data_IF_575811608720
#
_entry.id   IF_575811608720
#
_cell.length_a   1.000
_cell.length_b   1.000
_cell.length_c   1.000
_cell.angle_alpha   90.00
_cell.angle_beta   90.00
_cell.angle_gamma   90.00
#
_symmetry.space_group_name_H-M   'P 1'
#
loop_
_entity.id
_entity.type
_entity.pdbx_description
1 polymer ?
#
# COMPACT_ATOMS: atom_id res chain seq x y z
N UNK A 1 20.54 -3.24 -16.38
CA UNK A 1 19.20 -2.34 -15.37
C UNK A 1 19.01 -0.91 -15.34
N UNK A 2 17.83 0.16 -16.34
CA UNK A 2 17.80 1.44 -16.07
C UNK A 2 17.02 1.19 -14.86
N UNK A 3 18.09 1.74 -13.75
CA UNK A 3 16.90 2.13 -11.95
C UNK A 3 15.86 3.48 -12.14
N UNK A 4 15.03 2.86 -11.58
CA UNK A 4 13.44 4.12 -11.72
C UNK A 4 14.23 5.46 -11.59
N UNK A 5 15.71 5.66 -11.11
CA UNK A 5 16.44 7.03 -11.10
C UNK A 5 16.81 7.73 -12.19
N UNK A 6 16.78 7.14 -13.39
CA UNK A 6 17.42 7.44 -14.69
C UNK A 6 16.76 8.07 -15.92
N UNK A 7 15.17 7.83 -15.36
CA UNK A 7 14.27 8.06 -15.98
C UNK A 7 13.95 9.54 -16.26
N UNK A 8 13.88 9.95 -17.59
CA UNK A 8 13.69 11.61 -18.12
C UNK A 8 12.33 11.88 -18.13
N UNK A 9 11.61 10.65 -18.12
CA UNK A 9 10.04 11.00 -18.10
C UNK A 9 9.04 12.29 -17.39
N UNK A 10 8.67 12.96 -17.83
CA UNK A 10 7.42 13.60 -16.70
C UNK A 10 6.70 12.33 -15.77
N UNK A 11 6.86 12.73 -14.30
CA UNK A 11 5.82 11.81 -13.70
C UNK A 11 4.27 11.74 -13.96
N UNK A 12 4.04 13.20 -14.73
CA UNK A 12 2.61 13.24 -14.83
C UNK A 12 2.53 12.16 -15.98
N UNK A 13 3.49 11.53 -17.00
CA UNK A 13 3.23 10.41 -18.26
C UNK A 13 2.82 9.75 -17.31
N UNK A 14 4.09 9.28 -16.56
CA UNK A 14 3.82 8.03 -15.41
C UNK A 14 2.37 7.47 -15.52
N UNK A 15 2.05 8.73 -14.44
CA UNK A 15 0.93 8.61 -13.56
C UNK A 15 -0.20 8.55 -14.18
N UNK A 16 -0.43 9.04 -16.01
CA UNK A 16 -1.12 8.86 -16.57
C UNK A 16 -1.03 7.46 -17.89
N UNK A 17 -0.09 7.04 -17.42
CA UNK A 17 0.19 5.66 -18.27
C UNK A 17 -0.23 4.65 -17.17
N UNK A 18 -0.07 4.67 -16.28
CA UNK A 18 -0.50 4.05 -15.03
C UNK A 18 -1.78 3.54 -14.89
N UNK A 19 -2.69 4.92 -15.27
CA UNK A 19 -4.42 5.33 -15.38
C UNK A 19 -4.73 4.60 -16.39
N UNK A 20 -4.24 4.95 -17.68
CA UNK A 20 -5.04 4.69 -18.89
C UNK A 20 -4.40 3.25 -19.82
N UNK A 21 -2.83 2.56 -19.14
CA UNK A 21 -2.60 1.88 -20.00
C UNK A 21 -1.72 0.71 -18.99
N UNK A 22 -0.76 0.79 -18.90
CA UNK A 22 0.19 0.35 -17.93
C UNK A 22 1.33 1.19 -17.63
N UNK A 23 1.93 0.95 -16.19
CA UNK A 23 3.35 1.11 -16.53
C UNK A 23 4.11 -0.13 -15.52
N UNK A 24 5.14 -0.26 -15.50
CA UNK A 24 6.18 -0.83 -14.93
C UNK A 24 7.04 -0.60 -13.66
N UNK A 25 6.92 -0.78 -12.68
CA UNK A 25 7.67 -0.17 -11.25
C UNK A 25 8.57 -1.35 -10.94
N UNK A 26 9.69 -0.60 -10.17
CA UNK A 26 10.57 -1.86 -9.14
C UNK A 26 10.36 -1.38 -7.90
N UNK A 27 9.52 -2.29 -7.38
CA UNK A 27 9.43 -2.42 -5.82
C UNK A 27 10.05 -3.23 -4.90
N UNK A 28 11.16 -4.02 -5.24
CA UNK A 28 12.40 -4.27 -4.68
C UNK A 28 12.55 -4.53 -3.45
N UNK A 29 12.77 -2.82 -3.11
CA UNK A 29 12.76 -2.71 -1.29
C UNK A 29 11.68 -3.13 -0.56
N UNK A 30 10.64 -3.58 -0.96
CA UNK A 30 9.71 -4.36 0.50
C UNK A 30 10.61 -5.36 0.78
N UNK A 31 10.71 -5.86 1.89
CA UNK A 31 11.08 -6.84 2.84
C UNK A 31 10.04 -8.09 2.45
N UNK A 32 10.75 -9.23 2.11
CA UNK A 32 10.31 -10.29 2.11
C UNK A 32 10.79 -11.36 3.07
N UNK A 33 9.69 -12.08 3.52
CA UNK A 33 9.89 -12.55 4.89
C UNK A 33 9.58 -14.35 4.20
N UNK A 34 9.88 -15.52 4.20
CA UNK A 34 9.40 -17.07 4.20
C UNK A 34 9.27 -17.50 5.89
N UNK A 35 7.99 -17.51 5.99
CA UNK A 35 7.80 -18.90 6.82
C UNK A 35 7.50 -20.18 6.80
N UNK A 36 8.21 -21.33 6.84
CA UNK A 36 8.04 -22.37 6.73
C UNK A 36 8.46 -23.14 8.39
N UNK A 37 6.79 -23.75 8.25
CA UNK A 37 6.76 -24.93 9.54
C UNK A 37 5.70 -25.31 9.84
N UNK A 38 5.34 -25.74 10.93
CA UNK A 38 3.75 -26.11 11.38
C UNK A 38 3.18 -25.15 12.16
N UNK A 39 4.20 -24.66 12.59
CA UNK A 39 3.73 -23.15 13.77
C UNK A 39 3.43 -22.13 12.88
N UNK A 40 3.68 -21.81 11.63
CA UNK A 40 3.64 -20.54 10.69
C UNK A 40 2.79 -20.20 10.79
N UNK A 41 1.40 -20.88 10.71
CA UNK A 41 -0.01 -20.38 11.26
C UNK A 41 -0.09 -19.65 12.23
N UNK A 42 0.00 -20.01 13.70
CA UNK A 42 0.02 -19.64 14.84
C UNK A 42 1.11 -18.33 15.04
N UNK A 43 1.73 -18.48 14.51
CA UNK A 43 3.01 -17.48 14.39
C UNK A 43 1.99 -16.35 13.70
N UNK A 44 2.17 -16.18 12.25
CA UNK A 44 1.09 -15.25 11.71
C UNK A 44 -0.51 -14.66 12.15
N UNK A 45 -1.25 -15.46 12.82
CA UNK A 45 -2.60 -15.36 13.86
C UNK A 45 -2.06 -14.50 14.43
N UNK A 46 -0.82 -14.78 15.30
CA UNK A 46 -0.62 -14.38 16.42
C UNK A 46 -0.31 -12.85 16.36
N UNK A 47 0.51 -12.68 15.23
CA UNK A 47 1.09 -11.49 14.54
C UNK A 47 0.44 -10.36 14.41
N UNK A 48 -0.19 -10.54 13.15
CA UNK A 48 -1.65 -9.86 12.50
C UNK A 48 -2.77 -9.94 12.80
N UNK A 49 -3.34 -8.86 11.97
CA UNK A 49 -5.12 -8.68 12.21
C UNK A 49 -6.09 -9.22 11.53
N UNK A 50 -5.57 -10.10 10.89
CA UNK A 50 -6.28 -11.45 9.87
C UNK A 50 -6.15 -12.62 10.36
N UNK A 51 -7.09 -13.25 10.22
CA UNK A 51 -7.69 -14.54 9.99
C UNK A 51 -7.13 -15.33 9.61
N UNK A 52 -5.56 -15.84 10.02
CA UNK A 52 -5.10 -16.77 8.55
C UNK A 52 -5.72 -18.11 8.33
N UNK A 53 -6.23 -18.85 9.18
CA UNK A 53 -6.90 -19.54 9.17
C UNK A 53 -8.11 -20.01 7.67
N UNK A 54 -8.59 -18.40 7.35
CA UNK A 54 -9.42 -18.46 6.40
C UNK A 54 -8.52 -18.05 5.39
N UNK A 55 -7.01 -17.81 5.32
CA UNK A 55 -6.28 -17.77 3.62
C UNK A 55 -6.00 -18.84 3.28
N UNK A 56 -6.23 -19.73 2.11
CA UNK A 56 -5.68 -20.78 1.89
C UNK A 56 -4.51 -20.35 0.81
N UNK A 57 -4.36 -21.43 0.61
CA UNK A 57 -2.69 -22.02 -0.33
C UNK A 57 -3.35 -20.91 -2.01
N UNK A 58 -2.33 -20.08 -2.36
CA UNK A 58 -2.53 -19.20 -3.64
C UNK A 58 -3.57 -18.28 -3.71
N UNK A 59 -3.96 -17.97 -1.80
CA UNK A 59 -4.26 -16.17 -1.39
C UNK A 59 -3.59 -15.89 -0.47
N UNK A 60 -3.65 -14.79 -0.77
CA UNK A 60 -3.19 -13.29 -0.41
C UNK A 60 -4.10 -12.33 0.59
N UNK A 61 -3.47 -11.88 1.15
CA UNK A 61 -4.07 -10.86 2.35
C UNK A 61 -3.54 -9.53 2.85
N UNK A 62 -4.25 -8.49 2.91
CA UNK A 62 -3.34 -7.57 3.46
C UNK A 62 -3.54 -7.57 4.95
N UNK A 63 -3.19 -7.30 5.67
CA UNK A 63 -3.17 -7.15 7.34
C UNK A 63 -2.08 -5.97 7.78
N UNK A 64 -2.57 -5.69 8.92
CA UNK A 64 -1.66 -4.80 9.90
C UNK A 64 -1.35 -5.56 11.38
N UNK A 65 0.15 -5.07 11.81
CA UNK A 65 0.84 -5.70 13.07
C UNK A 65 0.77 -4.76 14.07
N UNK A 66 0.29 -4.80 15.10
CA UNK A 66 0.20 -3.64 16.41
C UNK A 66 1.37 -4.17 17.69
N UNK A 67 1.87 -2.78 18.47
CA UNK A 67 2.13 -3.33 19.40
C UNK A 67 1.26 -3.81 20.48
N UNK A 68 2.02 -3.85 21.80
CA UNK A 68 1.30 -4.59 23.28
C UNK A 68 -0.10 -3.23 23.90
N UNK A 69 0.36 -1.74 22.82
CA UNK A 69 -0.87 -0.96 23.70
C UNK A 69 -1.54 -0.17 22.43
N UNK A 70 -1.83 -1.89 21.51
CA UNK A 70 -3.01 -1.77 20.24
C UNK A 70 -2.24 -0.31 19.22
N UNK A 71 -0.94 -0.49 19.16
CA UNK A 71 -0.87 0.77 18.21
C UNK A 71 -0.43 0.36 17.31
N UNK A 72 -0.26 1.18 15.85
CA UNK A 72 0.43 0.19 14.71
C UNK A 72 1.92 -0.02 14.35
N UNK A 73 2.46 -0.49 14.27
CA UNK A 73 4.23 -1.01 13.95
C UNK A 73 4.26 -1.19 12.46
N UNK A 74 3.57 -1.78 11.83
CA UNK A 74 3.87 -2.35 10.70
C UNK A 74 2.51 -3.11 9.74
N UNK A 75 2.16 -2.94 8.61
CA UNK A 75 1.83 -3.23 7.64
C UNK A 75 2.34 -4.87 6.64
N UNK A 76 1.11 -5.64 6.23
CA UNK A 76 1.88 -6.52 5.12
C UNK A 76 1.07 -6.93 4.41
N UNK A 77 1.00 -7.87 3.34
CA UNK A 77 0.58 -8.66 2.59
C UNK A 77 0.94 -10.08 2.65
N UNK A 78 0.43 -10.94 2.99
CA UNK A 78 0.34 -12.48 3.32
C UNK A 78 -0.01 -13.27 2.41
N UNK A 79 0.95 -14.08 1.86
CA UNK A 79 0.84 -14.62 0.47
C UNK A 79 1.09 -16.24 1.06
N UNK A 80 -0.44 -16.77 1.28
CA UNK A 80 0.26 -18.61 1.98
C UNK A 80 0.42 -19.23 0.44
N UNK A 81 1.65 -19.79 0.54
CA UNK A 81 2.10 -20.34 -0.45
C UNK A 81 2.11 -21.62 -0.61
N UNK A 82 1.85 -22.46 0.40
CA UNK A 82 1.53 -23.91 0.54
C UNK A 82 0.76 -24.25 1.94
N UNK A 83 0.57 -25.60 2.38
CA UNK A 83 -0.05 -25.78 3.70
C UNK A 83 0.32 -25.45 5.09
N UNK A 84 2.10 -25.14 5.26
CA UNK A 84 2.60 -24.39 6.25
C UNK A 84 3.66 -23.38 5.79
N UNK A 85 3.17 -23.18 4.93
CA UNK A 85 4.50 -21.90 3.70
C UNK A 85 4.01 -20.97 3.54
N UNK A 86 4.33 -19.79 4.51
CA UNK A 86 4.00 -18.22 3.76
C UNK A 86 5.00 -17.69 2.87
N UNK A 87 4.59 -16.56 2.60
CA UNK A 87 5.50 -14.93 2.25
C UNK A 87 4.81 -13.82 2.94
N UNK A 88 5.71 -13.07 3.25
CA UNK A 88 5.45 -12.12 4.34
C UNK A 88 6.07 -11.22 3.15
N UNK A 89 5.64 -9.92 2.48
CA UNK A 89 5.96 -8.37 1.64
C UNK A 89 5.57 -7.61 2.98
N UNK A 90 6.26 -6.81 3.57
CA UNK A 90 6.30 -5.76 4.44
C UNK A 90 7.37 -4.80 4.16
N UNK A 91 6.59 -2.97 4.51
CA UNK A 91 7.78 -2.40 4.13
C UNK A 91 8.86 -1.67 5.57
N UNK A 92 8.71 -1.04 6.01
CA UNK A 92 9.77 -0.62 7.25
C UNK A 92 9.88 -0.66 8.59
N UNK A 93 8.60 -0.84 8.93
CA UNK A 93 7.98 -1.17 9.99
C UNK A 93 8.55 -2.25 10.66
N UNK A 94 8.30 -2.63 12.01
CA UNK A 94 8.89 -3.42 12.87
C UNK A 94 8.30 -4.70 12.70
N UNK A 95 7.42 -5.11 11.44
CA UNK A 95 7.12 -6.33 11.41
C UNK A 95 8.19 -7.39 11.53
N UNK A 96 8.87 -7.26 10.71
CA UNK A 96 10.20 -8.22 11.04
C UNK A 96 10.86 -8.69 12.09
N UNK A 97 10.58 -7.76 12.95
CA UNK A 97 11.54 -8.02 14.12
C UNK A 97 9.87 -8.72 15.47
N UNK A 98 8.91 -8.16 15.04
CA UNK A 98 7.83 -9.28 15.65
C UNK A 98 7.63 -10.82 15.09
N UNK A 99 8.00 -10.52 14.04
CA UNK A 99 7.44 -12.11 13.59
C UNK A 99 8.46 -13.26 14.37
N UNK A 100 9.25 -12.07 13.84
CA UNK A 100 10.72 -13.10 14.42
C UNK A 100 10.94 -13.50 16.00
N UNK A 101 10.27 -12.18 16.65
CA UNK A 101 9.96 -12.41 18.39
C UNK A 101 8.99 -13.78 18.46
N UNK A 102 7.97 -13.67 17.78
CA UNK A 102 7.03 -14.53 18.15
C UNK A 102 7.35 -16.34 17.81
N UNK A 103 8.15 -16.36 16.75
CA UNK A 103 8.45 -17.27 15.97
C UNK A 103 9.65 -18.14 17.35
N UNK A 104 10.29 -17.28 17.98
CA UNK A 104 11.20 -18.24 19.39
C UNK A 104 10.37 -19.26 19.94
N UNK A 105 11.12 -20.42 20.05
CA UNK A 105 10.86 -21.61 20.88
C UNK A 105 9.89 -22.65 19.63
N UNK A 106 9.21 -21.86 18.81
CA UNK A 106 8.10 -22.32 17.89
C UNK A 106 8.72 -23.25 16.53
N UNK A 107 8.60 -24.39 15.99
CA UNK A 107 8.60 -25.39 14.98
C UNK A 107 8.34 -24.20 13.84
N UNK A 108 9.09 -23.37 13.16
CA UNK A 108 8.73 -22.53 11.84
C UNK A 108 10.12 -22.07 11.76
N UNK A 109 10.73 -22.08 10.83
CA UNK A 109 11.75 -21.04 10.38
C UNK A 109 11.13 -19.72 9.64
N UNK A 110 11.73 -18.77 10.04
CA UNK A 110 11.72 -17.34 9.56
C UNK A 110 13.11 -17.02 8.73
N UNK A 111 12.90 -16.44 7.53
CA UNK A 111 14.01 -16.52 6.47
C UNK A 111 13.92 -15.41 5.57
N UNK A 112 14.62 -14.48 5.88
CA UNK A 112 14.87 -13.07 5.35
C UNK A 112 15.33 -13.66 3.72
N UNK A 113 14.35 -12.81 2.70
CA UNK A 113 14.39 -13.35 0.98
C UNK A 113 14.84 -11.81 0.21
N UNK A 114 16.27 -11.02 0.37
CA UNK A 114 16.49 -9.95 -0.16
C UNK A 114 17.73 -10.44 -1.31
N UNK A 115 17.43 -11.78 -2.43
CA UNK A 115 17.22 -11.95 -3.32
C UNK A 115 15.86 -11.90 -4.33
N UNK A 116 15.09 -11.74 -3.87
CA UNK A 116 13.56 -12.18 -4.02
C UNK A 116 13.30 -10.77 -5.07
N UNK A 117 13.38 -10.39 -6.07
CA UNK A 117 12.67 -8.87 -6.74
C UNK A 117 11.04 -8.79 -7.10
N UNK A 118 11.02 -7.93 -6.95
CA UNK A 118 9.10 -7.69 -6.93
C UNK A 118 9.16 -6.63 -8.02
N UNK A 119 8.62 -6.67 -9.19
CA UNK A 119 8.28 -6.12 -10.57
C UNK A 119 6.57 -5.89 -9.89
N UNK A 120 6.35 -4.23 -10.18
CA UNK A 120 4.88 -3.96 -9.98
C UNK A 120 4.71 -3.65 -11.60
N UNK A 121 4.11 -4.69 -12.58
CA UNK A 121 3.02 -4.18 -13.70
C UNK A 121 1.77 -3.91 -13.43
N UNK A 122 1.50 -2.29 -13.41
CA UNK A 122 -0.06 -1.73 -12.82
C UNK A 122 -0.67 -1.21 -14.04
N UNK A 123 -1.87 -0.90 -13.94
CA UNK A 123 -2.94 -0.37 -15.04
C UNK A 123 -3.23 -1.30 -16.06
N UNK A 124 -4.83 -0.67 -16.31
CA UNK A 124 -5.79 -1.70 -17.27
C UNK A 124 -5.34 -2.54 -18.31
N UNK A 125 -4.31 -2.22 -18.80
CA UNK A 125 -3.60 -3.00 -19.94
C UNK A 125 -2.68 -4.02 -19.64
N UNK A 126 -2.21 -4.18 -18.35
CA UNK A 126 -1.46 -4.86 -17.37
C UNK A 126 -1.69 -6.45 -18.02
N UNK A 127 -3.64 -6.34 -17.91
CA UNK A 127 -4.16 -7.88 -17.98
C UNK A 127 -3.83 -8.61 -19.34
N UNK A 128 -3.89 -7.70 -20.15
CA UNK A 128 -3.96 -7.81 -21.52
C UNK A 128 -2.51 -8.49 -22.09
N UNK A 129 -1.36 -7.59 -21.72
CA UNK A 129 0.10 -8.14 -21.79
C UNK A 129 0.08 -9.42 -21.65
N UNK A 130 0.19 -9.62 -20.20
CA UNK A 130 0.53 -10.85 -18.93
C UNK A 130 -0.54 -12.06 -19.64
N UNK A 131 -1.68 -12.16 -20.08
CA UNK A 131 -2.67 -13.00 -21.15
C UNK A 131 -2.26 -13.22 -22.11
N UNK A 132 -1.01 -12.75 -23.22
CA UNK A 132 -0.44 -13.50 -24.16
C UNK A 132 0.67 -14.41 -23.51
N UNK A 133 1.81 -14.22 -22.55
CA UNK A 133 2.69 -15.16 -21.82
C UNK A 133 2.44 -16.02 -20.83
N UNK A 134 1.12 -15.70 -19.95
CA UNK A 134 0.72 -16.67 -19.04
C UNK A 134 -1.17 -17.22 -19.21
N UNK A 135 -0.90 -18.13 -19.52
CA UNK A 135 -2.61 -18.70 -19.35
C UNK A 135 -3.51 -19.10 -18.44
N UNK A 136 -4.64 -18.10 -18.35
CA UNK A 136 -5.24 -18.20 -17.13
C UNK A 136 -4.71 -16.70 -16.07
N UNK A 137 -4.11 -16.25 -16.22
CA UNK A 137 -3.70 -15.31 -15.80
C UNK A 137 -4.95 -13.79 -15.52
N UNK A 138 -6.03 -13.79 -16.83
CA UNK A 138 -7.61 -13.12 -16.67
C UNK A 138 -8.07 -13.79 -15.59
N UNK A 139 -8.19 -14.95 -15.39
CA UNK A 139 -9.31 -14.95 -13.93
C UNK A 139 -8.36 -15.74 -13.22
N UNK A 140 -6.86 -15.23 -12.30
CA UNK A 140 -6.86 -14.81 -11.31
C UNK A 140 -7.43 -14.10 -10.19
N UNK A 141 -7.85 -14.46 -9.35
CA UNK A 141 -8.67 -13.33 -8.21
C UNK A 141 -7.95 -12.17 -7.78
N UNK A 142 -8.48 -11.41 -7.57
CA UNK A 142 -7.99 -10.22 -6.36
C UNK A 142 -7.49 -10.52 -5.52
N UNK A 143 -6.21 -10.13 -5.03
CA UNK A 143 -5.40 -10.95 -3.84
C UNK A 143 -5.58 -12.41 -3.56
N UNK A 144 -4.86 -12.90 -5.13
CA UNK A 144 -4.30 -14.32 -5.43
C UNK A 144 -2.99 -14.42 -6.17
N UNK A 145 -2.33 -15.59 -5.65
CA UNK A 145 -1.44 -15.72 -6.93
C UNK A 145 -1.09 -16.93 -6.98
N UNK A 146 0.08 -16.95 -8.25
CA UNK A 146 -0.01 -18.29 -8.78
C UNK A 146 1.56 -18.58 -8.91
N UNK A 147 2.27 -19.89 -8.83
CA UNK A 147 3.67 -19.61 -9.43
C UNK A 147 3.38 -20.45 -10.79
N UNK A 148 4.32 -19.62 -11.61
CA UNK A 148 4.29 -20.08 -13.33
C UNK A 148 5.50 -19.66 -13.87
N UNK A 149 5.64 -19.73 -14.99
CA UNK A 149 7.04 -18.89 -15.73
C UNK A 149 6.13 -17.79 -16.65
N UNK A 150 7.16 -16.52 -16.70
CA UNK A 150 7.34 -15.50 -17.62
C UNK A 150 8.39 -15.37 -18.46
N UNK A 151 8.56 -15.61 -19.92
CA UNK A 151 9.59 -15.57 -20.55
C UNK A 151 10.38 -16.64 -20.46
N UNK A 152 10.11 -17.85 -20.02
CA UNK A 152 10.46 -19.13 -19.75
C UNK A 152 11.47 -18.68 -18.50
N UNK A 153 11.13 -18.04 -17.38
CA UNK A 153 11.69 -17.87 -16.03
C UNK A 153 10.46 -18.11 -14.60
N UNK A 154 11.07 -18.52 -14.11
CA UNK A 154 10.17 -19.12 -12.44
C UNK A 154 9.51 -17.79 -11.99
N UNK A 155 8.67 -17.77 -11.89
CA UNK A 155 7.92 -16.57 -11.11
C UNK A 155 6.78 -16.72 -10.47
N UNK A 156 6.05 -15.66 -8.95
CA UNK A 156 5.44 -15.99 -8.79
C UNK A 156 4.79 -15.20 -8.81
N UNK A 157 3.26 -14.66 -9.52
CA UNK A 157 2.54 -13.72 -10.09
C UNK A 157 1.59 -13.44 -9.04
N UNK A 158 1.40 -11.97 -8.25
CA UNK A 158 0.30 -11.90 -7.90
C UNK A 158 -0.92 -10.66 -8.23
N UNK A 159 -2.00 -10.76 -7.99
CA UNK A 159 -3.34 -9.46 -8.28
C UNK A 159 -3.10 -9.16 -7.37
N UNK A 160 -2.35 -8.36 -7.37
CA UNK A 160 -2.16 -7.18 -6.21
C UNK A 160 -1.39 -5.55 -6.80
N UNK A 161 -1.16 -4.80 -6.06
CA UNK A 161 0.04 -3.60 -6.47
C UNK A 161 -1.03 -2.02 -5.25
N UNK A 162 -0.03 -1.48 -5.67
CA UNK A 162 -0.23 -0.27 -4.92
C UNK A 162 -0.74 1.04 -5.75
N UNK A 163 -1.37 0.92 -6.51
CA UNK A 163 -2.22 2.25 -7.52
C UNK A 163 -3.42 2.22 -7.30
N UNK A 164 -4.44 1.40 -6.79
CA UNK A 164 -5.73 1.49 -6.87
C UNK A 164 -6.38 0.59 -8.30
N UNK A 165 -5.14 0.40 -9.56
CA UNK A 165 -5.93 -0.02 -10.55
C UNK A 165 -5.61 -1.69 -10.61
N UNK A 166 -6.32 -2.43 -11.76
CA UNK A 166 -5.87 -3.56 -12.03
C UNK A 166 -4.32 -3.68 -12.23
N UNK A 167 -3.84 -4.52 -11.83
CA UNK A 167 -2.25 -4.71 -11.54
C UNK A 167 -1.95 -6.20 -11.10
N UNK A 168 -0.51 -6.58 -11.29
CA UNK A 168 0.09 -7.64 -11.01
C UNK A 168 1.33 -6.91 -10.32
N UNK A 169 1.80 -8.13 -9.24
CA UNK A 169 2.93 -7.88 -8.99
C UNK A 169 3.54 -9.03 -9.40
N UNK A 170 4.79 -9.53 -9.64
CA UNK A 170 5.63 -10.15 -10.44
C UNK A 170 7.11 -10.63 -9.43
N UNK A 171 6.92 -11.56 -8.57
CA UNK A 171 8.24 -11.88 -7.81
C UNK A 171 8.94 -12.90 -8.73
N UNK A 172 10.37 -12.42 -8.76
CA UNK A 172 10.96 -13.40 -9.49
C UNK A 172 12.71 -13.02 -8.58
N UNK A 173 13.36 -13.92 -9.13
CA UNK A 173 15.26 -14.09 -8.41
C UNK A 173 16.00 -13.14 -9.10
N UNK A 174 17.14 -12.08 -8.51
CA UNK A 174 17.24 -11.58 -8.92
C UNK A 174 18.19 -11.19 -10.68
N UNK A 175 18.70 -12.51 -10.41
CA UNK A 175 18.95 -12.95 -11.44
C UNK A 175 18.63 -13.26 -13.08
N UNK A 176 17.16 -13.34 -12.69
CA UNK A 176 16.03 -13.13 -13.80
C UNK A 176 15.05 -12.13 -13.97
N UNK A 177 15.61 -11.07 -13.24
CA UNK A 177 14.43 -9.60 -13.29
C UNK A 177 14.91 -8.43 -14.40
N UNK A 178 16.41 -8.39 -14.69
CA UNK A 178 16.73 -7.80 -16.02
C UNK A 178 15.74 -8.17 -17.00
N UNK A 179 15.97 -9.42 -17.43
CA UNK A 179 15.40 -9.90 -18.66
C UNK A 179 14.01 -9.86 -18.47
N UNK A 180 13.47 -10.31 -17.12
CA UNK A 180 12.19 -10.07 -17.23
C UNK A 180 11.46 -8.75 -17.39
N UNK A 181 12.44 -7.61 -17.01
CA UNK A 181 11.77 -5.88 -17.05
C UNK A 181 12.21 -5.63 -18.38
N UNK A 182 13.15 -6.15 -19.23
CA UNK A 182 13.18 -5.59 -20.63
C UNK A 182 12.69 -6.18 -21.23
N UNK A 183 12.42 -7.42 -21.33
CA UNK A 183 11.17 -8.30 -22.44
C UNK A 183 9.55 -7.32 -21.96
N UNK A 184 9.55 -7.08 -20.49
CA UNK A 184 7.98 -6.34 -20.64
C UNK A 184 7.64 -4.83 -21.37
N UNK A 185 8.97 -4.37 -21.20
CA UNK A 185 9.23 -3.26 -21.61
C UNK A 185 9.33 -2.97 -23.53
N UNK A 186 10.08 -4.36 -23.52
CA UNK A 186 10.27 -4.17 -25.47
C UNK A 186 8.91 -4.79 -26.24
N UNK A 187 8.41 -6.15 -25.56
CA UNK A 187 7.28 -6.49 -26.06
C UNK A 187 5.84 -5.74 -25.83
N UNK A 188 5.80 -4.80 -24.84
CA UNK A 188 5.23 -4.27 -23.98
C UNK A 188 4.90 -2.60 -25.12
N UNK A 189 6.11 -2.15 -25.27
CA UNK A 189 5.82 -0.48 -26.19
C UNK A 189 5.00 -0.19 -27.04
N UNK A 190 4.70 -1.48 -27.97
CA UNK A 190 3.58 -0.74 -28.93
C UNK A 190 1.84 -1.00 -27.91
N UNK A 191 1.65 -1.31 -26.63
CA UNK A 191 0.75 -0.98 -26.37
C UNK A 191 0.95 0.21 -25.03
N UNK A 192 1.98 0.93 -25.03
CA UNK A 192 2.37 1.96 -24.31
C UNK A 192 2.43 1.59 -22.66
N UNK A 193 3.16 0.40 -22.84
CA UNK A 193 3.82 0.08 -21.19
C UNK A 193 5.24 0.64 -21.03
N UNK A 194 5.42 1.54 -20.30
CA UNK A 194 6.54 2.56 -19.87
C UNK A 194 6.51 2.00 -18.53
N UNK A 195 8.02 1.75 -18.76
CA UNK A 195 9.19 1.97 -16.56
C UNK A 195 8.22 3.28 -16.38
N UNK A 196 7.76 3.52 -15.04
CA UNK A 196 7.72 4.53 -14.11
C UNK A 196 8.87 4.10 -12.63
N UNK A 197 8.90 5.65 -12.16
CA UNK A 197 9.33 5.55 -10.61
C UNK A 197 8.98 5.11 -9.43
N UNK A 198 9.46 4.60 -8.82
CA UNK A 198 8.57 4.38 -7.31
C UNK A 198 8.16 5.99 -6.86
N UNK A 199 8.16 7.05 -7.01
CA UNK A 199 7.38 8.51 -6.59
C UNK A 199 6.28 8.52 -7.50
N UNK A 200 6.29 7.81 -8.23
CA UNK A 200 4.58 8.12 -8.87
C UNK A 200 3.78 7.66 -7.77
N UNK A 201 4.25 6.52 -7.40
CA UNK A 201 2.92 5.95 -6.47
C UNK A 201 2.55 6.94 -5.16
N UNK A 202 3.09 8.24 -5.08
CA UNK A 202 2.54 8.93 -4.15
C UNK A 202 1.59 9.47 -5.03
N UNK A 203 1.52 9.72 -6.14
CA UNK A 203 -0.17 10.04 -6.27
C UNK A 203 -0.40 9.22 -6.74
N UNK A 204 -0.59 7.79 -6.95
CA UNK A 204 -1.35 7.09 -7.18
C UNK A 204 -2.26 6.46 -5.64
N UNK A 205 -0.96 6.30 -4.94
CA UNK A 205 -1.57 5.93 -3.59
C UNK A 205 -2.78 7.22 -2.64
N UNK A 206 -2.60 8.85 -3.26
CA UNK A 206 -3.19 9.53 -2.64
C UNK A 206 -4.69 9.58 -3.14
N UNK A 207 -4.66 9.32 -4.94
CA UNK A 207 -6.20 9.55 -5.19
C UNK A 207 -6.97 8.29 -4.94
N UNK A 208 -5.90 7.07 -4.31
CA UNK A 208 -6.45 5.75 -3.96
C UNK A 208 -6.81 5.30 -2.56
N UNK A 209 -6.18 5.98 -1.67
CA UNK A 209 -6.06 5.79 -0.22
C UNK A 209 -5.48 4.88 0.26
N UNK A 210 -4.01 5.07 0.02
CA UNK A 210 -3.22 3.71 0.42
C UNK A 210 -1.82 4.05 0.62
N UNK A 211 -2.66 4.01 2.35
CA UNK A 211 -1.17 4.48 3.52
C UNK A 211 0.10 3.88 3.41
N UNK A 212 0.93 5.09 3.43
CA UNK A 212 2.10 5.10 3.43
C UNK A 212 3.25 4.98 4.89
N UNK A 213 3.35 3.59 5.06
CA UNK A 213 4.37 3.94 6.38
C UNK A 213 5.67 4.45 6.26
N UNK A 214 6.46 5.45 6.80
CA UNK A 214 6.13 5.96 8.39
C UNK A 214 5.13 6.98 8.00
N UNK A 215 4.85 7.73 6.68
CA UNK A 215 4.69 8.98 5.85
C UNK A 215 3.19 9.48 6.81
N UNK A 216 2.73 8.98 6.69
CA UNK A 216 0.98 9.10 6.81
C UNK A 216 0.54 9.00 9.11
N UNK A 217 1.64 8.28 9.28
CA UNK A 217 1.46 8.53 11.00
C UNK A 217 2.01 9.34 11.91
N UNK A 218 1.68 9.30 12.99
CA UNK A 218 2.75 10.07 14.04
C UNK A 218 4.16 9.93 14.67
N UNK A 219 4.51 9.47 13.96
CA UNK A 219 6.21 9.26 13.87
C UNK A 219 6.90 9.98 13.36
N UNK A 220 5.86 10.34 11.75
CA UNK A 220 6.61 11.79 11.26
C UNK A 220 5.70 13.05 11.28
N UNK A 221 4.68 12.60 11.76
CA UNK A 221 3.77 13.92 11.48
C UNK A 221 2.83 14.03 12.94
N UNK A 222 3.41 14.04 14.03
CA UNK A 222 2.67 14.55 15.82
C UNK A 222 2.35 15.55 16.07
N UNK A 223 1.54 15.62 16.80
CA UNK A 223 0.57 16.91 17.14
C UNK A 223 1.64 16.98 18.37
N UNK A 224 1.28 18.32 18.87
CA UNK A 224 2.24 18.86 19.95
C UNK A 224 1.98 18.17 21.04
N UNK A 225 0.93 17.43 21.77
CA UNK A 225 0.58 16.81 22.72
C UNK A 225 0.13 15.06 22.66
N UNK A 226 0.59 14.80 21.34
CA UNK A 226 0.39 13.76 21.01
C UNK A 226 1.08 12.63 21.60
N UNK A 227 0.92 11.40 22.38
CA UNK A 227 1.75 10.58 22.57
C UNK A 227 2.34 9.45 20.92
N UNK A 228 3.34 9.19 20.92
CA UNK A 228 3.63 8.47 19.84
C UNK A 228 3.06 7.09 19.94
N UNK A 229 2.77 6.66 18.32
CA UNK A 229 1.90 5.34 18.23
C UNK A 229 0.14 5.94 17.29
N UNK A 230 -0.48 5.29 16.62
CA UNK A 230 -1.29 5.45 16.17
C UNK A 230 -2.75 3.54 16.07
N UNK A 231 -3.46 3.97 16.72
CA UNK A 231 -4.68 2.99 16.37
C UNK A 231 -5.35 2.77 14.70
N UNK A 232 -5.47 1.73 14.56
CA UNK A 232 -6.17 1.55 12.99
C UNK A 232 -7.29 2.31 12.77
N UNK A 233 -8.01 2.65 13.94
CA UNK A 233 -9.28 3.67 14.10
C UNK A 233 -8.96 5.00 13.71
N UNK A 234 -7.78 5.45 14.20
CA UNK A 234 -6.98 7.03 13.81
C UNK A 234 -7.10 6.87 12.16
N UNK A 235 -6.27 5.29 11.49
CA UNK A 235 -5.72 5.55 10.48
C UNK A 235 -6.57 5.25 9.60
N UNK A 236 -7.77 4.54 9.98
CA UNK A 236 -8.87 4.13 8.98
C UNK A 236 -8.61 2.66 8.35
N UNK A 237 -7.67 1.84 9.12
CA UNK A 237 -6.98 0.58 8.91
C UNK A 237 -7.58 -0.83 9.65
N UNK A 238 -9.05 -0.24 10.42
CA UNK A 238 -9.67 -1.17 11.59
C UNK A 238 -10.38 -2.39 10.62
N UNK A 239 -10.72 -1.84 9.45
CA UNK A 239 -11.11 -3.20 8.39
C UNK A 239 -10.57 -4.19 8.28
N UNK A 240 -9.09 -3.81 8.27
CA UNK A 240 -8.02 -5.09 8.74
C UNK A 240 -7.91 -6.09 9.46
N UNK A 241 -8.71 -5.97 10.66
CA UNK A 241 -9.05 -6.99 11.86
C UNK A 241 -10.70 -7.70 11.21
N UNK A 242 -9.94 -8.98 11.18
CA UNK A 242 -10.95 -10.05 10.96
C UNK A 242 -11.98 -9.61 12.37
N UNK A 243 -13.33 -9.95 11.55
CA UNK A 243 -14.82 -9.85 12.90
C UNK A 243 -14.42 -11.47 13.55
N UNK A 244 -14.50 -10.69 14.95
CA UNK A 244 -13.91 -11.11 16.43
C UNK A 244 -13.08 -11.84 16.49
N UNK A 245 -12.17 -11.19 15.82
CA UNK A 245 -10.50 -12.01 15.81
C UNK A 245 -10.28 -11.08 17.09
N UNK A 246 -9.45 -11.86 18.64
CA UNK A 246 -9.01 -11.28 19.76
C UNK A 246 -7.78 -12.03 19.81
N UNK A 247 -7.10 -12.70 18.98
CA UNK A 247 -6.08 -13.82 19.73
C UNK A 247 -4.56 -12.99 18.74
N UNK A 248 -4.72 -11.85 18.59
CA UNK A 248 -3.16 -11.01 18.15
C UNK A 248 -2.70 -10.25 18.83
N UNK A 249 -1.47 -9.62 18.94
CA UNK A 249 -0.90 -8.70 19.84
C UNK A 249 -1.46 -7.27 19.72
N UNK A 250 -1.80 -6.68 20.83
CA UNK A 250 -2.75 -5.51 20.77
C UNK A 250 -4.34 -5.61 20.81
N UNK A 251 -4.84 -6.85 20.58
CA UNK A 251 -6.15 -7.09 20.47
C UNK A 251 -7.28 -6.44 21.36
N UNK A 252 -6.35 -6.48 22.48
CA UNK A 252 -7.29 -5.81 23.78
C UNK A 252 -7.47 -4.61 23.82
N UNK A 253 -5.95 -4.20 23.69
CA UNK A 253 -5.64 -2.48 23.04
C UNK A 253 -6.94 -1.98 22.53
N UNK A 254 -6.89 -2.81 21.00
CA UNK A 254 -7.52 -2.19 19.79
C UNK A 254 -8.63 -1.92 20.16
N UNK A 255 -9.34 -3.21 20.63
CA UNK A 255 -11.05 -2.57 21.28
C UNK A 255 -11.61 -1.70 21.60
N UNK A 256 -10.57 -1.31 23.09
CA UNK A 256 -10.53 -0.07 24.30
C UNK A 256 -10.51 1.42 23.65
N UNK A 257 -10.05 0.98 21.95
CA UNK A 257 -9.50 2.61 21.80
C UNK A 257 -10.67 2.93 20.45
N UNK A 258 -11.50 2.14 20.39
CA UNK A 258 -12.62 2.17 19.82
C UNK A 258 -13.39 3.31 20.16
N UNK A 259 -13.57 4.41 18.91
CA UNK A 259 -14.84 5.46 19.55
C UNK A 259 -13.37 6.64 20.39
N UNK A 260 -12.63 6.49 20.17
CA UNK A 260 -11.25 6.88 21.32
C UNK A 260 -10.06 7.56 20.26
N UNK A 261 -10.88 8.15 19.15
CA UNK A 261 -9.58 8.46 18.39
C UNK A 261 -9.31 9.84 18.25
N UNK A 262 -8.37 10.54 18.21
CA UNK A 262 -7.88 11.82 18.51
C UNK A 262 -7.60 12.47 17.30
N UNK A 263 -7.12 12.10 16.12
CA UNK A 263 -7.05 12.19 14.88
C UNK A 263 -7.79 11.54 13.87
N UNK A 264 -8.17 11.57 12.97
CA UNK A 264 -8.12 10.71 11.01
C UNK A 264 -7.73 11.27 10.18
N UNK A 265 -7.01 10.10 9.60
CA UNK A 265 -6.44 10.53 8.09
C UNK A 265 -7.39 10.53 7.38
N UNK A 266 -7.69 11.71 6.61
CA UNK A 266 -8.43 12.44 5.43
C UNK A 266 -8.42 13.09 4.47
N UNK A 267 -9.04 13.24 3.85
CA UNK A 267 -8.60 13.99 2.47
C UNK A 267 -8.97 15.16 2.67
N UNK A 268 -8.03 16.03 1.67
CA UNK A 268 -7.99 17.21 1.36
C UNK A 268 -8.05 18.11 0.32
N UNK A 269 -9.28 18.88 -0.70
CA UNK A 269 -9.23 19.24 -1.83
C UNK A 269 -8.92 20.62 -1.67
N UNK A 270 -7.62 21.21 -2.43
CA UNK A 270 -7.08 22.88 -2.06
C UNK A 270 -7.43 23.37 -3.68
N UNK A 271 -7.97 24.20 -3.24
CA UNK A 271 -8.43 25.48 -4.43
C UNK A 271 -7.01 25.88 -5.54
N UNK A 272 -7.07 25.59 -6.47
CA UNK A 272 -5.75 25.68 -7.61
C UNK A 272 -4.97 24.72 -7.88
N UNK A 273 -4.54 24.48 -8.56
CA UNK A 273 -3.81 23.41 -9.65
C UNK A 273 -2.59 23.08 -9.01
N UNK A 274 -2.05 23.97 -7.70
CA UNK A 274 -0.32 24.56 -7.04
C UNK A 274 -0.70 23.02 -6.18
N UNK A 275 0.03 22.15 -6.46
CA UNK A 275 0.16 20.87 -5.09
C UNK A 275 0.89 21.21 -3.37
N UNK A 276 0.39 20.87 -2.62
CA UNK A 276 0.45 20.86 -1.37
C UNK A 276 2.07 20.20 -0.97
N UNK A 277 2.82 20.69 0.31
CA UNK A 277 4.12 20.10 0.90
C UNK A 277 2.92 19.16 1.92
N UNK A 278 4.11 18.16 2.00
CA UNK A 278 4.32 17.51 3.11
C UNK A 278 5.36 18.48 4.03
N UNK A 279 4.12 18.34 5.59
CA UNK A 279 4.43 19.08 6.60
C UNK A 279 3.31 20.62 6.39
N UNK A 280 2.84 20.85 5.27
CA UNK A 280 1.53 22.02 5.35
C UNK A 280 0.67 21.87 6.40
N UNK A 281 0.21 22.97 7.01
CA UNK A 281 -0.38 23.00 7.78
C UNK A 281 -2.05 23.61 7.73
N UNK A 282 -2.87 23.00 8.15
CA UNK A 282 -4.27 23.13 8.03
C UNK A 282 -4.78 23.58 9.75
N UNK A 283 -5.40 24.64 8.57
CA UNK A 283 -6.53 25.71 10.36
C UNK A 283 -7.98 25.48 9.58
N UNK A 284 -8.91 25.27 10.61
CA UNK A 284 -10.37 25.70 10.77
C UNK A 284 -10.46 27.02 11.84
N UNK A 285 -11.14 28.03 11.38
CA UNK A 285 -11.60 28.95 12.01
C UNK A 285 -10.42 29.57 13.07
N UNK A 286 -9.04 29.60 12.39
CA UNK A 286 -7.98 30.24 13.01
C UNK A 286 -7.04 29.34 13.48
N UNK A 287 -7.14 28.17 14.32
CA UNK A 287 -6.93 27.08 14.78
C UNK A 287 -6.09 25.86 13.67
N UNK A 288 -4.86 25.72 14.52
CA UNK A 288 -4.28 24.75 13.49
C UNK A 288 -5.35 23.45 13.92
N UNK A 289 -5.45 22.62 12.90
CA UNK A 289 -6.59 21.36 13.20
C UNK A 289 -6.29 20.41 12.31
N UNK A 290 -4.64 20.26 11.75
CA UNK A 290 -4.19 18.64 11.15
C UNK A 290 -2.65 19.27 10.31
N UNK A 291 -2.32 18.34 9.65
CA UNK A 291 -0.45 18.71 9.18
C UNK A 291 -1.11 17.50 7.68
N UNK A 292 -1.08 18.37 6.65
CA UNK A 292 -0.27 17.65 5.41
C UNK A 292 0.69 16.10 5.07
N UNK A 293 0.47 15.07 4.95
CA UNK A 293 1.33 14.13 4.74
C UNK A 293 1.74 13.70 3.53
N UNK A 294 0.92 13.56 2.48
CA UNK A 294 1.49 14.10 1.17
C UNK A 294 -0.01 15.03 0.49
N UNK A 295 0.38 15.64 -0.31
CA UNK A 295 -0.03 16.24 -1.74
C UNK A 295 0.27 15.96 -3.06
N UNK A 296 -0.19 16.35 -3.92
CA UNK A 296 -0.32 16.13 -5.53
C UNK A 296 -1.43 16.99 -6.23
N UNK A 297 -0.65 17.29 -7.44
CA UNK A 297 -1.90 17.59 -8.03
C UNK A 297 -2.42 16.60 -8.72
N UNK A 298 -3.69 15.76 -9.32
CA UNK A 298 -3.93 14.68 -10.02
C UNK A 298 -4.13 15.32 -11.54
N UNK A 299 -3.48 14.47 -12.42
CA UNK A 299 -3.30 14.80 -13.75
C UNK A 299 -5.09 15.12 -14.52
N UNK A 300 -5.27 13.65 -13.67
CA UNK A 300 -7.07 13.15 -14.20
C UNK A 300 -7.83 13.92 -13.91
N UNK A 301 -8.11 14.45 -12.93
CA UNK A 301 -9.01 16.02 -12.69
C UNK A 301 -8.81 17.34 -12.25
N UNK A 302 -7.34 17.38 -12.90
CA UNK A 302 -6.66 18.70 -12.77
C UNK A 302 -7.00 19.79 -11.38
N UNK A 303 -7.09 18.75 -10.24
CA UNK A 303 -7.24 19.31 -8.77
C UNK A 303 -5.92 19.07 -8.11
N UNK A 304 -6.09 20.08 -7.30
CA UNK A 304 -4.83 20.10 -5.82
C UNK A 304 -5.31 19.10 -4.61
N UNK A 305 -5.10 18.19 -4.45
CA UNK A 305 -5.37 16.75 -3.23
C UNK A 305 -4.00 16.30 -2.80
N UNK A 306 -4.97 15.86 -1.05
CA UNK A 306 -3.71 15.67 -0.32
C UNK A 306 -4.39 14.53 0.48
N UNK A 307 -3.51 14.00 1.23
CA UNK A 307 -4.03 13.44 2.55
C UNK A 307 -3.75 14.09 3.92
N UNK A 308 -4.19 13.57 4.96
CA UNK A 308 -3.98 14.59 6.25
C UNK A 308 -4.18 13.98 7.49
N UNK A 309 -3.65 14.31 8.33
CA UNK A 309 -4.16 13.72 10.08
C UNK A 309 -4.76 15.02 10.01
N UNK A 310 -6.00 14.79 10.95
CA UNK A 310 -6.77 15.54 11.06
C UNK A 310 -7.40 15.45 12.42
N UNK A 311 -7.42 16.51 12.86
CA UNK A 311 -8.26 16.26 14.17
C UNK A 311 -9.96 15.71 13.79
N UNK A 312 -10.55 15.01 14.85
CA UNK A 312 -11.55 14.58 14.76
C UNK A 312 -12.76 15.43 14.29
N UNK A 313 -12.85 16.54 15.12
CA UNK A 313 -14.30 17.63 14.77
C UNK A 313 -14.34 18.29 13.44
N UNK A 314 -12.72 17.83 13.09
CA UNK A 314 -13.40 18.82 11.69
C UNK A 314 -12.83 17.52 10.42
N UNK A 315 -12.32 16.69 10.60
CA UNK A 315 -12.53 15.24 10.23
C UNK A 315 -13.88 14.73 9.28
N UNK A 316 -14.75 15.56 8.61
CA UNK A 316 -16.01 15.65 8.51
C UNK A 316 -16.03 15.84 6.66
N UNK A 317 -16.77 15.50 6.12
CA UNK A 317 -16.91 15.74 4.63
C UNK A 317 -17.82 17.26 4.44
N UNK A 318 -16.58 18.20 3.97
CA UNK A 318 -17.43 19.56 3.14
C UNK A 318 -17.05 20.63 4.25
N UNK A 319 -15.82 20.10 4.92
CA UNK A 319 -15.82 20.92 6.34
C UNK A 319 -14.85 22.18 6.01
N UNK A 320 -15.06 23.63 6.29
CA UNK A 320 -14.06 24.51 5.12
C UNK A 320 -12.84 24.32 6.06
N UNK A 321 -11.51 24.83 5.32
CA UNK A 321 -10.24 24.39 5.90
C UNK A 321 -9.95 25.70 5.31
N UNK A 322 -8.51 25.90 5.52
CA UNK A 322 -7.00 26.71 4.99
C UNK A 322 -5.69 26.42 5.14
N UNK A 323 -5.38 25.79 4.22
CA UNK A 323 -3.70 25.39 4.21
C UNK A 323 -2.93 26.22 3.73
N UNK A 324 -1.77 26.60 4.97
CA UNK A 324 -0.61 27.58 5.03
C UNK A 324 0.51 26.59 4.97
N UNK A 325 1.02 26.56 4.04
CA UNK A 325 2.10 26.37 3.70
C UNK A 325 2.98 27.09 2.94
N UNK A 326 4.75 26.50 2.50
CA UNK A 326 5.42 27.13 1.79
C UNK A 326 5.20 28.04 0.39
N UNK A 327 4.17 26.75 -0.14
CA UNK A 327 4.07 26.90 -1.88
C UNK A 327 2.94 27.41 -1.87
N UNK A 328 1.59 27.00 -0.94
CA UNK A 328 0.34 27.07 -0.89
C UNK A 328 -0.18 27.40 0.50
N UNK A 329 -0.96 28.60 -0.12
CA UNK A 329 -1.83 29.12 1.20
C UNK A 329 -3.10 29.52 0.94
N UNK A 330 -4.27 29.28 0.84
CA UNK A 330 -5.04 29.20 0.66
C UNK A 330 -6.74 28.41 1.23
N UNK A 331 -8.01 28.36 0.43
CA UNK A 331 -8.88 27.46 1.04
C UNK A 331 -9.05 26.56 0.40
N UNK A 332 -9.30 25.41 1.04
CA UNK A 332 -9.50 23.86 0.97
C UNK A 332 -11.04 23.35 1.84
N UNK A 333 -10.90 22.36 1.94
CA UNK A 333 -12.11 21.68 2.12
C UNK A 333 -11.50 20.06 2.21
N UNK A 334 -12.16 19.67 3.72
CA UNK A 334 -12.01 18.29 4.15
C UNK A 334 -12.89 17.52 3.00
N UNK A 335 -12.16 16.38 2.79
CA UNK A 335 -13.33 15.71 1.59
C UNK A 335 -12.74 13.43 2.16
N UNK A 336 -13.73 13.21 2.05
CA UNK A 336 -13.74 11.63 2.60
C UNK A 336 -12.75 10.84 1.84
N UNK A 337 -11.95 9.70 2.24
CA UNK A 337 -11.19 8.89 0.95
C UNK A 337 -11.38 7.10 0.45
N UNK A 338 -11.41 7.39 -0.30
CA UNK A 338 -10.48 7.79 -1.12
C UNK A 338 -11.00 8.59 -1.84
N UNK A 339 -10.10 9.40 -2.68
CA UNK A 339 -11.03 10.43 -4.04
C UNK A 339 -10.98 9.74 -5.26
N UNK A 340 -10.54 8.84 -5.70
CA UNK A 340 -11.12 7.80 -6.85
C UNK A 340 -10.92 6.31 -6.27
N UNK A 341 -12.03 6.10 -7.39
CA UNK A 341 -12.58 3.94 -7.68
C UNK A 341 -13.21 4.04 -5.97
N UNK A 342 -13.97 4.46 -5.66
CA UNK A 342 -14.89 4.41 -4.26
C UNK A 342 -15.04 3.50 -4.21
N UNK A 343 -15.91 2.68 -4.84
CA UNK A 343 -16.34 1.10 -5.15
C UNK A 343 -15.39 0.27 -5.17
N UNK A 344 -14.22 0.77 -5.73
CA UNK A 344 -13.08 -0.30 -5.88
C UNK A 344 -13.41 -1.12 -7.03
N UNK A 345 -14.13 -0.46 -8.01
CA UNK A 345 -14.51 -1.64 -9.37
C UNK A 345 -12.78 -1.24 -10.11
N UNK A 346 -12.01 -0.88 -10.40
CA UNK A 346 -11.27 -0.44 -11.05
C UNK A 346 -9.95 -1.69 -11.06
N UNK A 347 -9.57 -1.78 -9.34
CA UNK A 347 -8.81 -3.07 -8.83
C UNK A 347 -9.90 -4.18 -8.86
N UNK A 348 -11.06 -4.52 -8.69
CA UNK A 348 -11.58 -5.10 -8.78
C UNK A 348 -12.43 -6.02 -10.01
N UNK A 349 -12.03 -5.17 -10.99
CA UNK A 349 -12.55 -5.71 -12.45
C UNK A 349 -12.09 -6.83 -12.88
N UNK A 350 -12.57 -7.49 -13.14
CA UNK A 350 -12.64 -8.83 -14.22
C UNK A 350 -12.71 -8.50 -16.16
N UNK A 351 -11.62 -8.74 -16.25
CA UNK A 351 -10.95 -8.02 -17.74
C UNK A 351 -12.22 -8.14 -18.77
#
# INVERSE_FOLDING_TARGET
>A
MATAWTYEKDIHEEHVAIRTKAGLMDVSGLKKLHLVGPHSHAVLHQATTRDVTKIHPGKASYACMLDDRGMFIDDCILYRTGPNSWMVVHGAGAGHEQITRLAQGRNVAVLFDDDLHDLSLQGPLAVDFLAKHVPGIRDLPYFHHTATRLFGRPVTISRTGYTGERGYEIFCRGEDAPLIWDTILEDGADAGIIPCRFTVLDMLRVESYLLFYPYDNSETYPFEHDLPGDSLWELGLDFTVSPGKVGFRGAGQHYRLQGKERFKIFGVLVDGEDPTAEGDLLYADGRRVGVITCGMNSTLTGRSMAIARMDVDVAVQGTPLEVRGASVTGPAIAHTLPFDDVDKKKRLANG
#
